data_IF_496549340042
#
_entry.id   IF_496549340042
#
_cell.length_a   1.000
_cell.length_b   1.000
_cell.length_c   1.000
_cell.angle_alpha   90.00
_cell.angle_beta   90.00
_cell.angle_gamma   90.00
#
_symmetry.space_group_name_H-M   'P 1'
#
loop_
_entity.id
_entity.type
_entity.pdbx_description
1 polymer ?
#
# COMPACT_ATOMS: atom_id res chain seq x y z
N UNK A 1 23.25 26.79 -86.41
CA UNK A 1 24.01 25.85 -85.65
C UNK A 1 23.13 26.66 -83.80
N UNK A 2 22.00 25.76 -83.81
CA UNK A 2 21.75 25.63 -81.97
C UNK A 2 21.70 24.59 -81.09
N UNK A 3 22.49 25.24 -80.17
CA UNK A 3 23.00 24.48 -78.97
C UNK A 3 21.34 23.62 -78.15
N UNK A 4 21.22 22.44 -78.21
CA UNK A 4 20.09 22.33 -77.33
C UNK A 4 19.56 22.71 -75.69
N UNK A 5 18.97 23.68 -75.41
CA UNK A 5 18.51 23.74 -74.06
C UNK A 5 17.42 22.65 -73.23
N UNK A 6 18.26 21.84 -72.04
CA UNK A 6 17.28 20.74 -72.17
C UNK A 6 18.17 19.50 -70.54
N UNK A 7 18.03 20.37 -69.68
CA UNK A 7 18.28 19.64 -68.27
C UNK A 7 17.26 18.63 -67.63
N UNK A 8 17.62 17.57 -67.61
CA UNK A 8 16.35 16.33 -67.28
C UNK A 8 15.99 16.66 -65.85
N UNK A 9 15.08 17.73 -65.79
CA UNK A 9 13.98 17.36 -64.65
C UNK A 9 13.24 16.29 -64.25
N UNK A 10 14.09 15.61 -63.30
CA UNK A 10 13.13 14.18 -62.63
C UNK A 10 14.19 13.35 -61.98
N UNK A 11 14.71 14.05 -60.43
CA UNK A 11 14.94 13.10 -60.39
C UNK A 11 13.78 12.34 -58.91
N UNK A 12 13.52 11.31 -58.90
CA UNK A 12 12.14 10.99 -57.81
C UNK A 12 12.75 11.46 -56.59
N UNK A 13 11.67 12.63 -56.26
CA UNK A 13 11.76 12.86 -54.42
C UNK A 13 10.65 11.89 -53.73
N UNK A 14 12.10 10.76 -53.54
CA UNK A 14 10.90 9.88 -52.10
C UNK A 14 11.45 10.65 -51.20
N UNK A 15 10.63 11.52 -50.91
CA UNK A 15 10.38 12.00 -49.36
C UNK A 15 9.49 10.94 -49.00
N UNK A 16 9.75 9.84 -47.76
CA UNK A 16 9.25 8.95 -46.87
C UNK A 16 7.90 9.13 -47.13
N UNK A 17 6.81 8.22 -47.75
CA UNK A 17 5.19 8.69 -47.46
C UNK A 17 5.56 8.87 -45.78
N UNK A 18 4.88 9.62 -45.50
CA UNK A 18 5.13 9.90 -43.95
C UNK A 18 3.30 8.29 -43.70
N UNK A 19 3.70 7.73 -43.56
CA UNK A 19 3.06 6.48 -42.91
C UNK A 19 2.57 7.37 -41.17
N UNK A 20 1.03 7.72 -41.34
CA UNK A 20 0.88 8.30 -39.76
C UNK A 20 0.78 7.06 -38.94
N UNK A 21 2.19 7.80 -38.23
CA UNK A 21 2.43 6.74 -37.21
C UNK A 21 1.23 7.37 -36.14
N UNK A 22 1.14 5.66 -35.37
CA UNK A 22 -0.63 5.96 -34.81
C UNK A 22 -0.62 7.11 -33.50
N UNK A 23 -0.80 8.03 -33.48
CA UNK A 23 -0.73 9.10 -32.44
C UNK A 23 -1.34 8.37 -30.78
N UNK A 24 -0.39 8.52 -29.67
CA UNK A 24 -0.32 8.07 -28.74
C UNK A 24 -1.82 8.85 -27.99
N UNK A 25 -2.03 7.42 -27.54
CA UNK A 25 -3.46 8.21 -26.43
C UNK A 25 -3.15 7.77 -25.21
N UNK A 26 -3.93 8.85 -24.36
CA UNK A 26 -3.84 8.42 -22.89
C UNK A 26 -5.54 8.21 -22.58
N UNK A 27 -6.10 7.14 -22.06
CA UNK A 27 -7.68 7.19 -22.01
C UNK A 27 -8.08 7.59 -23.29
N UNK A 28 -8.87 8.68 -23.15
CA UNK A 28 -9.98 9.43 -23.80
C UNK A 28 -8.80 10.95 -24.91
N UNK A 29 -7.39 10.98 -24.13
CA UNK A 29 -6.74 12.22 -24.62
C UNK A 29 -5.81 11.66 -25.44
N UNK A 30 -5.80 11.96 -27.17
CA UNK A 30 -5.14 12.07 -27.88
C UNK A 30 -3.90 12.42 -28.14
N UNK A 31 -2.80 12.61 -28.31
CA UNK A 31 -1.78 13.80 -27.99
C UNK A 31 -1.17 13.94 -29.68
N UNK A 32 -1.94 14.90 -30.10
CA UNK A 32 -1.47 14.86 -31.77
C UNK A 32 0.03 15.58 -31.88
N UNK A 33 0.22 16.39 -31.14
CA UNK A 33 1.92 16.70 -31.16
C UNK A 33 2.87 16.07 -30.06
N UNK A 34 2.95 15.07 -29.64
CA UNK A 34 3.59 14.13 -28.97
C UNK A 34 5.11 14.41 -29.52
N UNK A 35 5.95 14.83 -28.87
CA UNK A 35 7.35 15.05 -29.30
C UNK A 35 8.05 14.15 -29.13
N UNK A 36 7.93 13.10 -27.72
CA UNK A 36 8.70 12.30 -27.25
C UNK A 36 8.36 11.78 -26.33
N UNK A 37 8.01 9.67 -26.65
CA UNK A 37 8.23 8.72 -26.04
C UNK A 37 9.21 8.50 -25.80
N UNK A 38 9.12 7.82 -24.60
CA UNK A 38 10.28 6.82 -23.67
C UNK A 38 9.44 5.92 -23.14
N UNK A 39 10.23 4.73 -23.59
CA UNK A 39 10.02 3.35 -22.50
C UNK A 39 10.86 3.05 -21.66
N UNK A 40 10.80 2.64 -20.75
CA UNK A 40 11.73 2.08 -19.53
C UNK A 40 11.25 0.69 -19.04
N UNK A 41 12.35 -0.29 -19.08
CA UNK A 41 11.67 -1.57 -18.32
C UNK A 41 13.16 -2.02 -18.07
N UNK A 42 12.88 -1.87 -16.01
CA UNK A 42 13.74 -2.42 -15.58
C UNK A 42 13.49 -3.93 -15.21
N UNK A 43 15.22 -4.40 -15.15
CA UNK A 43 14.97 -5.95 -14.91
C UNK A 43 14.63 -6.33 -13.43
N UNK A 44 14.41 -5.58 -12.40
CA UNK A 44 14.19 -5.67 -10.98
C UNK A 44 15.34 -6.30 -10.40
N UNK A 45 16.57 -6.09 -10.94
CA UNK A 45 17.97 -6.79 -9.99
C UNK A 45 18.37 -5.70 -9.07
N UNK A 46 18.51 -6.65 -7.89
CA UNK A 46 19.41 -6.22 -6.48
C UNK A 46 20.54 -6.78 -6.38
N UNK A 47 21.37 -5.84 -5.46
CA UNK A 47 23.04 -6.35 -5.27
C UNK A 47 22.81 -6.34 -4.02
N UNK A 48 23.30 -8.05 -3.90
CA UNK A 48 23.17 -8.47 -2.60
C UNK A 48 24.87 -8.62 -2.27
N UNK A 49 25.38 -8.35 -1.11
CA UNK A 49 26.99 -8.11 -1.05
C UNK A 49 27.24 -9.99 -0.41
N UNK A 50 28.27 -10.32 -0.88
CA UNK A 50 28.53 -11.80 -0.43
C UNK A 50 29.65 -11.85 0.54
N UNK A 51 29.33 -11.83 1.68
CA UNK A 51 30.52 -11.82 2.99
C UNK A 51 31.67 -12.23 2.57
N UNK A 52 33.24 -11.86 2.30
CA UNK A 52 34.41 -12.49 2.00
C UNK A 52 34.62 -12.75 0.93
N UNK A 53 33.71 -12.45 0.27
CA UNK A 53 34.35 -12.51 -1.62
C UNK A 53 34.50 -10.98 -2.35
N UNK A 54 34.61 -10.99 -3.02
CA UNK A 54 35.20 -9.55 -3.98
C UNK A 54 34.20 -9.47 -4.66
N UNK A 55 32.81 -8.72 -4.42
CA UNK A 55 31.39 -8.59 -5.71
C UNK A 55 30.48 -8.20 -5.25
N UNK A 56 29.25 -8.44 -6.11
CA UNK A 56 27.92 -8.51 -5.70
C UNK A 56 27.12 -9.64 -6.47
N UNK A 57 26.26 -10.70 -5.34
CA UNK A 57 25.18 -11.30 -6.08
C UNK A 57 24.04 -11.13 -6.52
N UNK A 58 23.50 -10.82 -7.94
CA UNK A 58 22.56 -10.31 -8.33
C UNK A 58 21.38 -11.42 -8.04
N UNK A 59 20.72 -10.79 -6.97
CA UNK A 59 18.73 -11.29 -6.88
C UNK A 59 18.36 -10.95 -7.58
N UNK A 60 16.84 -11.33 -8.39
CA UNK A 60 16.12 -10.98 -9.06
C UNK A 60 14.88 -10.69 -7.95
N UNK A 61 14.34 -9.67 -6.95
CA UNK A 61 13.28 -9.26 -6.79
C UNK A 61 11.87 -9.17 -7.01
N UNK A 62 11.63 -9.25 -8.14
CA UNK A 62 10.71 -9.11 -9.58
C UNK A 62 10.49 -9.02 -10.50
N UNK A 63 9.56 -8.56 -11.56
CA UNK A 63 8.96 -7.75 -12.77
C UNK A 63 8.84 -6.45 -12.14
N UNK A 64 9.55 -5.45 -11.97
CA UNK A 64 9.07 -3.60 -12.04
C UNK A 64 7.97 -3.40 -12.84
N UNK A 65 6.74 -2.49 -12.67
CA UNK A 65 6.19 -1.81 -13.37
C UNK A 65 6.77 -1.36 -14.44
N UNK A 66 6.34 -1.09 -15.89
CA UNK A 66 6.84 -0.50 -17.51
C UNK A 66 6.46 1.01 -16.96
N UNK A 67 7.52 1.65 -17.25
CA UNK A 67 7.41 3.13 -17.19
C UNK A 67 7.54 3.77 -18.55
N UNK A 68 6.64 5.25 -18.57
CA UNK A 68 6.54 5.55 -19.69
C UNK A 68 6.40 6.98 -19.66
N UNK A 69 7.57 8.00 -20.06
CA UNK A 69 7.37 9.22 -19.94
C UNK A 69 7.65 9.63 -21.35
N UNK A 70 6.66 11.01 -21.36
CA UNK A 70 5.82 11.47 -22.58
C UNK A 70 5.98 13.02 -22.52
N UNK A 71 6.55 13.53 -23.58
CA UNK A 71 6.69 14.96 -23.63
C UNK A 71 5.84 15.42 -24.72
N UNK A 72 4.79 15.91 -24.71
CA UNK A 72 3.58 16.45 -25.88
C UNK A 72 3.53 18.43 -25.69
N UNK A 73 2.93 18.42 -26.89
CA UNK A 73 1.89 19.63 -26.57
C UNK A 73 0.89 19.57 -27.12
N UNK A 74 -0.42 20.25 -25.84
CA UNK A 74 -1.41 20.97 -26.19
C UNK A 74 -1.89 21.67 -27.47
N UNK A 75 -2.57 21.43 -28.25
CA UNK A 75 -2.65 22.75 -28.39
C UNK A 75 -4.04 22.82 -29.68
N UNK A 76 -5.00 24.06 -30.03
CA UNK A 76 -6.34 23.55 -30.60
C UNK A 76 -7.51 23.95 -29.46
N UNK A 77 -8.44 23.72 -30.32
CA UNK A 77 -9.94 24.29 -29.38
C UNK A 77 -10.03 23.40 -28.33
N UNK A 78 -9.31 21.94 -28.43
CA UNK A 78 -9.58 21.20 -26.79
C UNK A 78 -8.57 20.96 -26.18
N UNK A 79 -7.68 21.87 -26.50
CA UNK A 79 -6.39 21.70 -25.44
C UNK A 79 -6.63 22.32 -24.15
N UNK A 80 -7.19 23.11 -23.32
CA UNK A 80 -7.74 22.90 -22.16
C UNK A 80 -8.49 21.83 -21.80
N UNK A 81 -8.98 21.59 -21.90
CA UNK A 81 -10.39 20.15 -21.88
C UNK A 81 -9.02 18.82 -21.82
N UNK A 82 -8.43 19.01 -22.99
CA UNK A 82 -7.15 17.44 -22.82
C UNK A 82 -6.58 17.80 -21.38
N UNK A 83 -6.03 19.01 -21.20
CA UNK A 83 -5.22 19.28 -19.68
C UNK A 83 -6.16 19.25 -18.82
N UNK A 84 -6.95 19.60 -18.99
CA UNK A 84 -8.05 18.84 -18.00
C UNK A 84 -8.70 17.66 -17.36
N UNK A 85 -8.50 16.94 -18.27
CA UNK A 85 -8.91 15.04 -18.09
C UNK A 85 -7.42 14.70 -17.91
N UNK A 86 -6.33 15.20 -18.24
CA UNK A 86 -4.99 14.34 -17.56
C UNK A 86 -4.52 14.88 -16.14
N UNK A 87 -5.08 16.36 -15.84
CA UNK A 87 -5.14 16.60 -14.25
C UNK A 87 -5.98 15.99 -13.53
N UNK A 88 -7.27 15.81 -14.36
CA UNK A 88 -8.29 14.37 -13.53
C UNK A 88 -7.59 13.05 -13.08
N UNK A 89 -6.88 12.38 -14.10
CA UNK A 89 -6.35 11.33 -14.18
C UNK A 89 -5.60 11.37 -13.34
N UNK A 90 -4.68 12.34 -13.37
CA UNK A 90 -3.63 12.67 -12.08
C UNK A 90 -3.77 12.48 -10.95
N UNK A 91 -4.88 13.13 -10.56
CA UNK A 91 -5.76 13.93 -9.29
C UNK A 91 -6.30 12.59 -8.84
N UNK A 92 -6.57 11.98 -9.48
CA UNK A 92 -7.52 10.57 -9.37
C UNK A 92 -6.96 9.72 -8.92
N UNK A 93 -5.77 8.94 -9.33
CA UNK A 93 -5.17 8.03 -9.70
C UNK A 93 -5.17 6.57 -9.73
N UNK A 94 -6.65 6.93 -10.65
CA UNK A 94 -7.25 5.40 -11.80
C UNK A 94 -6.87 4.81 -12.90
N UNK A 95 -7.15 3.92 -13.01
CA UNK A 95 -6.24 3.11 -13.66
C UNK A 95 -6.57 3.63 -15.02
N UNK A 96 -5.99 3.81 -16.10
CA UNK A 96 -6.53 3.96 -17.76
C UNK A 96 -5.80 3.10 -18.51
N UNK A 97 -6.27 3.28 -19.53
CA UNK A 97 -5.25 2.80 -20.89
C UNK A 97 -4.41 3.80 -21.71
N UNK A 98 -3.43 2.97 -22.02
CA UNK A 98 -2.45 3.88 -23.05
C UNK A 98 -1.57 3.16 -23.76
N UNK A 99 -2.16 3.45 -25.34
CA UNK A 99 -1.73 2.84 -26.58
C UNK A 99 -0.56 3.93 -27.29
N UNK A 100 0.26 3.54 -27.88
CA UNK A 100 1.61 4.70 -28.54
C UNK A 100 2.11 3.19 -29.57
N UNK A 101 2.48 3.57 -30.95
CA UNK A 101 3.51 3.05 -31.85
C UNK A 101 4.51 3.86 -31.53
N UNK A 102 5.66 2.72 -30.71
CA UNK A 102 6.99 2.43 -30.57
C UNK A 102 7.44 1.37 -31.53
N UNK A 103 8.47 0.75 -31.63
CA UNK A 103 9.43 0.15 -32.33
C UNK A 103 8.25 -1.57 -32.11
N UNK A 104 7.71 -1.67 -31.12
CA UNK A 104 6.73 -2.72 -30.97
C UNK A 104 5.25 -1.85 -30.36
N UNK A 105 4.35 -2.00 -31.15
CA UNK A 105 3.01 -1.40 -30.63
C UNK A 105 2.93 -1.66 -29.09
N UNK A 106 2.81 -0.88 -28.77
CA UNK A 106 2.85 -0.42 -26.87
C UNK A 106 1.25 -0.72 -26.22
N UNK A 107 0.43 -1.50 -25.88
CA UNK A 107 -0.66 -1.05 -25.45
C UNK A 107 -0.81 -1.95 -24.25
N UNK A 108 -1.51 -0.87 -23.04
CA UNK A 108 -1.13 -1.27 -21.84
C UNK A 108 -2.66 -1.02 -21.29
N UNK A 109 -3.24 -1.75 -20.88
CA UNK A 109 -4.76 -1.93 -20.31
C UNK A 109 -4.28 -0.81 -19.23
N UNK A 110 -3.86 -0.93 -18.17
CA UNK A 110 -4.23 -0.68 -17.02
C UNK A 110 -2.66 0.34 -16.46
N UNK A 111 -2.89 1.39 -16.93
CA UNK A 111 -1.44 2.71 -16.23
C UNK A 111 -2.28 3.68 -15.60
N UNK A 112 -1.74 4.33 -14.32
CA UNK A 112 -1.84 5.30 -13.49
C UNK A 112 -0.78 6.34 -13.99
N UNK A 113 -1.12 7.66 -13.76
CA UNK A 113 -0.38 8.91 -14.16
C UNK A 113 0.46 9.26 -12.75
N UNK A 114 1.81 8.50 -12.82
CA UNK A 114 2.69 9.22 -11.47
C UNK A 114 2.80 10.32 -11.45
N UNK A 115 2.83 11.43 -12.88
CA UNK A 115 3.06 12.45 -12.66
C UNK A 115 2.66 13.53 -13.97
N UNK A 116 2.19 15.00 -13.85
CA UNK A 116 1.71 15.48 -14.28
C UNK A 116 2.37 16.93 -14.78
N UNK A 117 3.35 17.36 -15.61
CA UNK A 117 3.89 19.11 -15.34
C UNK A 117 2.84 19.60 -16.29
N UNK A 118 2.84 20.29 -16.34
CA UNK A 118 2.19 21.62 -17.56
C UNK A 118 2.53 22.87 -17.66
N UNK A 119 2.88 23.40 -18.85
CA UNK A 119 3.48 25.09 -18.87
C UNK A 119 2.97 25.50 -20.14
N UNK A 120 2.40 26.74 -19.68
CA UNK A 120 1.72 27.66 -21.30
C UNK A 120 2.87 28.05 -21.93
N UNK A 121 2.90 27.84 -23.56
CA UNK A 121 3.99 28.75 -23.81
C UNK A 121 3.67 30.01 -24.20
N UNK A 122 4.63 30.79 -23.52
CA UNK A 122 4.94 32.28 -23.73
C UNK A 122 4.54 32.92 -24.63
N UNK A 123 3.32 33.68 -24.98
CA UNK A 123 3.14 34.54 -26.54
C UNK A 123 2.21 33.47 -27.20
N UNK A 124 1.77 32.41 -27.08
CA UNK A 124 0.94 31.99 -27.67
C UNK A 124 -0.25 30.88 -26.67
N UNK A 125 -1.05 31.45 -26.31
CA UNK A 125 -2.44 31.45 -25.54
C UNK A 125 -3.04 29.67 -26.02
N UNK A 126 -3.03 29.07 -25.55
CA UNK A 126 -3.70 27.83 -26.00
C UNK A 126 -3.10 27.08 -26.76
N UNK A 127 -1.65 27.25 -26.10
CA UNK A 127 -0.28 25.97 -26.56
C UNK A 127 0.08 25.67 -25.21
N UNK A 128 -0.07 24.41 -25.00
CA UNK A 128 0.46 24.19 -23.60
C UNK A 128 1.13 23.20 -23.77
N UNK A 129 2.73 23.01 -23.35
CA UNK A 129 3.87 22.15 -23.28
C UNK A 129 3.27 21.18 -21.87
N UNK A 130 3.24 19.56 -21.94
CA UNK A 130 3.06 18.64 -21.09
C UNK A 130 3.56 17.72 -20.98
N UNK A 131 4.42 17.45 -19.75
CA UNK A 131 5.16 16.15 -19.64
C UNK A 131 4.52 14.95 -18.53
N UNK A 132 4.24 14.11 -19.09
CA UNK A 132 3.54 13.01 -18.26
C UNK A 132 4.26 11.67 -17.97
N UNK A 133 4.16 11.26 -16.95
CA UNK A 133 4.52 9.63 -16.74
C UNK A 133 3.98 8.80 -16.04
N UNK A 134 3.88 8.19 -17.07
CA UNK A 134 3.10 6.43 -16.66
C UNK A 134 3.41 5.48 -16.18
N UNK A 135 2.96 4.74 -15.31
CA UNK A 135 3.06 3.29 -14.34
C UNK A 135 2.35 2.34 -14.51
N UNK A 136 2.75 1.15 -15.18
CA UNK A 136 1.76 0.18 -14.91
C UNK A 136 1.40 -0.14 -13.77
N UNK A 137 -0.03 -0.14 -13.67
CA UNK A 137 -0.87 -0.82 -12.52
C UNK A 137 -1.44 -2.27 -12.82
N UNK A 138 -0.51 -3.36 -12.80
CA UNK A 138 -1.92 -4.49 -12.95
C UNK A 138 -2.64 -5.29 -11.34
N UNK A 139 -3.68 -5.71 -12.24
CA UNK A 139 -4.67 -5.89 -10.78
C UNK A 139 -4.37 -6.33 -9.98
N UNK A 140 -4.45 -6.49 -8.36
CA UNK A 140 -4.05 -7.13 -6.85
C UNK A 140 -4.40 -8.22 -7.49
N UNK A 141 -3.45 -9.55 -7.16
CA UNK A 141 -4.09 -10.72 -7.26
C UNK A 141 -5.04 -10.68 -6.22
N UNK A 142 -5.96 -11.51 -6.29
CA UNK A 142 -7.48 -11.95 -4.84
C UNK A 142 -5.92 -12.05 -3.73
N UNK A 143 -6.52 -11.85 -2.49
CA UNK A 143 -6.35 -11.63 -1.57
C UNK A 143 -5.49 -13.41 -0.89
N UNK A 144 -4.81 -14.05 -0.83
CA UNK A 144 -4.31 -15.32 -0.42
C UNK A 144 -5.56 -15.43 0.52
N UNK A 145 -6.83 -16.17 0.34
CA UNK A 145 -7.08 -16.69 1.11
C UNK A 145 -6.12 -17.57 2.05
N UNK A 146 -6.35 -17.41 2.99
CA UNK A 146 -5.75 -18.05 4.38
C UNK A 146 -6.48 -19.57 3.88
N UNK A 147 -5.99 -20.48 3.40
CA UNK A 147 -6.16 -21.91 2.93
C UNK A 147 -6.02 -22.39 4.69
N UNK A 148 -6.76 -22.22 5.70
CA UNK A 148 -6.91 -21.93 7.21
C UNK A 148 -5.78 -23.06 7.36
N UNK A 149 -4.73 -22.97 7.56
CA UNK A 149 -3.38 -23.98 8.15
C UNK A 149 -3.68 -25.42 7.52
N UNK A 150 -4.12 -25.62 6.42
CA UNK A 150 -4.59 -26.64 5.74
C UNK A 150 -3.49 -27.57 5.38
N UNK A 151 -2.45 -27.76 6.18
CA UNK A 151 -1.36 -28.57 5.45
C UNK A 151 -0.25 -28.48 6.67
N UNK A 152 -0.94 -28.14 7.87
CA UNK A 152 -0.08 -28.61 9.14
C UNK A 152 -0.04 -30.40 9.35
N UNK A 153 -0.80 -31.10 9.42
CA UNK A 153 -0.93 -32.11 8.82
C UNK A 153 0.45 -32.41 8.17
N UNK A 154 0.88 -32.25 7.44
CA UNK A 154 1.76 -32.53 6.38
C UNK A 154 3.00 -32.17 6.73
N UNK A 155 3.09 -31.34 7.74
CA UNK A 155 4.52 -30.90 8.05
C UNK A 155 4.61 -31.50 9.12
N UNK A 156 4.42 -32.77 9.57
CA UNK A 156 4.91 -33.54 10.91
C UNK A 156 4.76 -32.98 11.97
N UNK A 157 4.18 -31.75 12.28
CA UNK A 157 4.05 -31.10 13.56
C UNK A 157 2.76 -31.82 14.60
N UNK A 158 2.96 -33.01 14.30
CA UNK A 158 2.01 -33.55 15.18
C UNK A 158 2.97 -34.16 16.39
N UNK A 159 4.23 -34.02 16.07
CA UNK A 159 5.37 -34.63 16.99
C UNK A 159 6.72 -33.39 17.47
N UNK A 160 5.97 -32.14 17.27
CA UNK A 160 6.70 -31.01 17.67
C UNK A 160 6.23 -30.42 19.22
N UNK A 161 5.87 -31.41 20.28
CA UNK A 161 5.74 -31.43 21.04
C UNK A 161 5.40 -29.91 21.68
N UNK A 162 4.50 -29.30 20.75
CA UNK A 162 3.44 -28.03 20.96
C UNK A 162 2.35 -28.75 21.74
N UNK A 163 2.15 -28.38 23.21
CA UNK A 163 1.91 -28.99 24.10
C UNK A 163 0.50 -27.80 24.43
N UNK A 164 -0.74 -28.68 23.64
CA UNK A 164 -1.85 -28.09 23.01
C UNK A 164 -2.71 -27.55 24.51
N UNK A 165 -2.65 -28.31 25.71
CA UNK A 165 -2.68 -28.37 27.19
C UNK A 165 -1.96 -27.18 27.97
N UNK A 166 -0.79 -26.40 27.28
CA UNK A 166 -0.51 -25.22 27.22
C UNK A 166 -1.64 -24.35 26.64
N UNK A 167 -1.96 -24.08 26.27
CA UNK A 167 -3.35 -23.16 25.22
C UNK A 167 -4.94 -23.64 25.97
N UNK A 168 -5.13 -24.94 26.64
CA UNK A 168 -5.96 -24.65 27.51
C UNK A 168 -5.83 -23.98 28.82
N UNK A 169 -4.73 -23.88 29.36
CA UNK A 169 -4.16 -23.40 30.68
C UNK A 169 -4.23 -22.45 30.43
N UNK A 170 -3.72 -21.49 29.56
CA UNK A 170 -3.82 -20.19 29.17
C UNK A 170 -4.96 -19.54 29.00
N UNK A 171 -6.22 -20.19 28.24
CA UNK A 171 -6.96 -19.82 28.17
C UNK A 171 -8.11 -19.78 29.53
N UNK A 172 -7.80 -20.94 30.02
CA UNK A 172 -8.48 -21.03 31.96
C UNK A 172 -8.07 -19.69 32.77
N UNK A 173 -6.22 -19.60 32.25
CA UNK A 173 -6.21 -18.38 33.22
C UNK A 173 -6.28 -17.06 32.87
N UNK A 174 -7.27 -16.90 31.39
CA UNK A 174 -7.64 -15.59 30.88
C UNK A 174 -9.20 -15.89 31.08
N UNK A 175 -9.82 -16.87 31.44
CA UNK A 175 -10.95 -16.62 31.76
C UNK A 175 -11.46 -16.21 32.94
N UNK A 176 -9.90 -17.14 34.36
CA UNK A 176 -9.76 -16.64 35.78
C UNK A 176 -9.95 -15.09 36.04
N UNK A 177 -8.85 -14.68 35.01
CA UNK A 177 -8.56 -12.83 35.27
C UNK A 177 -9.99 -12.44 34.86
N UNK A 178 -10.18 -12.87 33.59
CA UNK A 178 -11.50 -11.89 33.23
C UNK A 178 -12.74 -11.29 34.02
N UNK A 179 -12.37 -12.79 34.74
CA UNK A 179 -13.75 -13.19 36.22
C UNK A 179 -13.40 -12.08 37.63
N UNK A 180 -12.00 -12.18 37.94
CA UNK A 180 -11.37 -11.54 38.93
C UNK A 180 -11.64 -9.80 38.50
N UNK A 181 -11.73 -9.35 37.05
CA UNK A 181 -11.73 -7.79 36.95
C UNK A 181 -13.23 -7.72 36.79
N UNK A 182 -14.20 -8.49 36.57
CA UNK A 182 -16.19 -8.34 36.20
C UNK A 182 -16.21 -8.48 38.39
N UNK A 183 -15.43 -9.22 38.91
CA UNK A 183 -15.47 -9.67 40.73
C UNK A 183 -14.95 -8.11 41.29
N UNK A 184 -14.40 -7.75 40.49
CA UNK A 184 -13.55 -6.28 41.23
C UNK A 184 -14.21 -5.23 40.80
N UNK A 185 -14.68 -4.72 39.71
CA UNK A 185 -15.92 -3.74 38.90
C UNK A 185 -17.19 -4.00 39.89
N UNK A 186 -17.71 -5.03 39.94
CA UNK A 186 -19.24 -5.04 40.96
C UNK A 186 -19.06 -4.56 42.23
N UNK A 187 -17.30 -5.25 43.04
CA UNK A 187 -17.04 -4.72 44.13
C UNK A 187 -17.03 -3.00 44.38
N UNK A 188 -16.28 -2.50 43.25
CA UNK A 188 -16.57 -0.90 43.16
C UNK A 188 -17.65 -0.22 43.36
N UNK A 189 -18.84 -1.01 42.35
CA UNK A 189 -19.93 -0.68 42.35
C UNK A 189 -20.64 -0.72 43.50
N UNK A 190 -20.43 -1.87 44.75
CA UNK A 190 -21.23 -2.04 45.73
C UNK A 190 -20.47 -1.01 46.70
N UNK A 191 -19.12 -0.88 46.64
CA UNK A 191 -18.46 0.39 47.45
C UNK A 191 -18.94 1.85 47.23
N UNK A 192 -19.27 2.05 46.52
CA UNK A 192 -20.22 3.00 45.55
C UNK A 192 -21.68 3.61 45.97
N UNK A 193 -22.02 2.41 45.82
CA UNK A 193 -23.62 2.38 46.71
C UNK A 193 -23.81 2.47 47.85
N UNK A 194 -22.51 1.97 48.69
CA UNK A 194 -21.90 1.81 49.68
C UNK A 194 -22.25 3.69 50.59
N UNK A 195 -21.21 4.34 49.10
CA UNK A 195 -20.62 5.43 49.84
C UNK A 195 -22.05 6.36 49.77
N UNK A 196 -22.68 6.38 48.57
CA UNK A 196 -24.23 7.13 48.38
C UNK A 196 -25.01 6.50 50.12
N UNK A 197 -25.20 5.81 50.68
CA UNK A 197 -25.88 5.44 51.60
C UNK A 197 -25.05 6.30 53.30
N UNK A 198 -23.79 6.36 52.92
CA UNK A 198 -22.98 6.64 54.46
C UNK A 198 -23.27 8.09 54.24
N UNK A 199 -24.16 9.31 54.25
CA UNK A 199 -24.45 10.03 53.96
C UNK A 199 -25.78 10.54 55.05
N UNK A 200 -26.03 9.18 55.14
CA UNK A 200 -27.15 8.81 56.88
C UNK A 200 -26.12 8.58 57.65
N UNK A 201 -26.18 9.00 59.04
CA UNK A 201 -25.31 8.96 60.36
C UNK A 201 -25.51 8.16 61.17
N UNK A 202 -24.86 7.21 61.31
CA UNK A 202 -25.67 6.07 62.52
C UNK A 202 -24.00 5.56 63.40
N UNK A 203 -24.19 6.13 64.68
CA UNK A 203 -22.84 6.16 65.50
C UNK A 203 -23.02 4.34 66.46
N UNK A 204 -23.43 3.46 65.81
CA UNK A 204 -23.25 2.55 66.22
C UNK A 204 -23.52 0.79 65.52
N UNK A 205 -22.80 1.06 64.16
CA UNK A 205 -23.16 -0.33 63.13
C UNK A 205 -21.05 0.00 62.63
N UNK A 206 -20.51 -0.02 63.29
CA UNK A 206 -19.07 0.01 62.72
C UNK A 206 -18.49 -1.86 63.08
N UNK A 207 -18.92 -2.52 63.76
CA UNK A 207 -18.73 -3.95 63.40
C UNK A 207 -18.36 -3.98 62.11
N UNK A 208 -19.17 -4.33 60.96
CA UNK A 208 -18.75 -5.19 59.73
C UNK A 208 -17.53 -3.77 58.92
N UNK A 209 -17.76 -2.93 59.67
CA UNK A 209 -16.18 -2.29 59.25
C UNK A 209 -14.94 -3.03 59.54
N UNK A 210 -15.24 -3.53 60.68
CA UNK A 210 -13.80 -4.43 60.73
C UNK A 210 -13.42 -5.77 60.74
N UNK A 211 -14.59 -6.23 60.11
CA UNK A 211 -14.55 -7.90 59.29
C UNK A 211 -14.16 -7.37 57.43
N UNK A 212 -15.08 -6.09 56.93
CA UNK A 212 -14.24 -5.84 56.02
C UNK A 212 -12.84 -5.51 56.02
N UNK A 213 -12.27 -4.55 56.95
CA UNK A 213 -10.69 -4.50 56.88
C UNK A 213 -10.09 -5.98 57.47
N UNK A 214 -10.32 -6.62 57.87
CA UNK A 214 -9.84 -8.75 57.78
C UNK A 214 -9.64 -8.86 56.57
N UNK A 215 -11.04 -8.63 55.45
CA UNK A 215 -10.89 -9.44 54.29
C UNK A 215 -10.39 -8.74 53.05
N UNK A 216 -10.03 -7.23 53.53
CA UNK A 216 -8.99 -7.07 52.58
C UNK A 216 -7.53 -7.41 52.96
N UNK A 217 -7.45 -7.56 54.11
CA UNK A 217 -6.07 -8.14 54.67
C UNK A 217 -5.24 -9.16 53.72
N UNK A 218 -7.00 -10.57 54.18
CA UNK A 218 -6.22 -11.69 53.46
C UNK A 218 -6.60 -11.66 51.72
N UNK A 219 -7.08 -10.84 51.03
CA UNK A 219 -6.85 -10.56 50.23
C UNK A 219 -5.62 -9.86 49.57
N UNK A 220 -5.29 -8.81 50.26
CA UNK A 220 -4.01 -8.25 49.98
C UNK A 220 -2.71 -9.58 50.28
N UNK A 221 -3.11 -10.26 51.32
CA UNK A 221 -2.16 -11.62 51.18
C UNK A 221 -2.37 -12.36 50.34
N UNK A 222 -3.32 -13.05 49.61
CA UNK A 222 -3.39 -13.60 48.44
C UNK A 222 -2.68 -12.89 47.13
N UNK A 223 -2.98 -11.37 46.62
CA UNK A 223 -2.54 -10.66 45.67
C UNK A 223 -1.05 -11.02 45.78
N UNK A 224 -0.54 -10.65 47.06
CA UNK A 224 1.01 -11.01 47.22
C UNK A 224 1.67 -12.91 47.09
N UNK A 225 0.76 -13.61 47.13
CA UNK A 225 1.01 -14.72 46.61
C UNK A 225 1.39 -15.09 44.86
N UNK A 226 0.38 -14.22 44.84
CA UNK A 226 -0.32 -14.38 43.07
C UNK A 226 1.01 -13.53 42.61
N UNK A 227 1.18 -12.48 42.93
CA UNK A 227 2.78 -11.47 42.34
C UNK A 227 4.09 -12.33 42.40
N UNK A 228 4.54 -12.82 43.70
CA UNK A 228 5.19 -13.52 44.19
C UNK A 228 5.41 -14.76 42.97
N UNK A 229 4.21 -15.72 42.71
CA UNK A 229 4.10 -16.99 41.80
C UNK A 229 4.71 -16.61 40.36
N UNK A 230 4.30 -15.23 39.77
CA UNK A 230 4.40 -14.44 38.75
C UNK A 230 6.07 -14.06 38.68
N UNK A 231 6.91 -13.59 39.85
CA UNK A 231 7.81 -13.45 39.49
C UNK A 231 9.08 -14.22 39.53
N UNK A 232 8.07 -15.30 40.35
CA UNK A 232 9.27 -16.92 40.19
C UNK A 232 8.76 -17.71 38.24
N UNK A 233 8.10 -17.25 37.40
CA UNK A 233 7.62 -17.80 36.46
C UNK A 233 8.32 -16.52 35.42
N UNK A 234 8.32 -15.41 35.68
CA UNK A 234 9.30 -14.26 34.63
C UNK A 234 10.26 -14.16 35.53
N UNK A 235 11.45 -14.24 36.08
CA UNK A 235 12.27 -14.29 37.20
C UNK A 235 13.02 -15.16 37.26
N UNK A 236 13.51 -16.23 36.23
CA UNK A 236 14.62 -16.92 36.02
C UNK A 236 14.92 -17.07 34.75
#
# INVERSE_FOLDING_TARGET
MSLPTGLPSGLPSTAPSSGARPMPVIGDVTLTAAQRVDHALDGGFVDVPVLGLQGYAQQRSGRPSHRMAIAAVLAGPTALDDLAALQTLAASGEATTFSADIVTALELQQVVVTRLAASEVAGRPGVVEIVVELAESPPLPPPAQLAGFGGLDDFGLGDLGFDTDLLGDLADLAGDVAGAVEGALAAVDALSALAGLASFDFDGVLAPVQDVQRSLEDSGAQLGTALDALGGVFGS
#
